data_IF_009497467684
#
_entry.id   IF_009497467684
#
_cell.length_a   1.000
_cell.length_b   1.000
_cell.length_c   1.000
_cell.angle_alpha   90.00
_cell.angle_beta   90.00
_cell.angle_gamma   90.00
#
_symmetry.space_group_name_H-M   'P 1'
#
loop_
_entity.id
_entity.type
_entity.pdbx_description
1 polymer ?
#
# COMPACT_ATOMS: atom_id res chain seq x y z
N UNK A 1 -14.01 -41.46 -6.83
CA UNK A 1 -12.98 -41.28 -6.80
C UNK A 1 -13.59 -41.04 -6.24
N UNK A 2 -13.22 -40.92 -5.57
CA UNK A 2 -13.17 -40.80 -5.26
C UNK A 2 -13.21 -39.89 -4.80
N UNK A 3 -12.72 -39.89 -4.62
CA UNK A 3 -12.36 -39.59 -4.03
C UNK A 3 -12.95 -38.50 -4.03
N UNK A 4 -12.84 -39.24 -4.01
CA UNK A 4 -13.04 -38.28 -3.66
C UNK A 4 -13.45 -37.43 -3.02
N UNK A 5 -14.19 -37.40 -3.24
CA UNK A 5 -13.89 -36.98 -3.20
C UNK A 5 -13.25 -36.43 -2.19
N UNK A 6 -13.60 -36.79 -2.24
CA UNK A 6 -13.15 -36.24 -2.00
C UNK A 6 -12.43 -35.98 -1.44
N UNK A 7 -12.27 -35.88 -1.10
CA UNK A 7 -12.09 -35.40 -0.99
C UNK A 7 -12.00 -34.49 -1.04
N UNK A 8 -12.52 -34.96 -1.02
CA UNK A 8 -12.68 -34.56 -0.79
C UNK A 8 -13.22 -33.76 -0.69
N UNK A 9 -13.13 -33.74 -0.23
CA UNK A 9 -13.21 -33.20 0.03
C UNK A 9 -12.64 -32.45 0.78
N UNK A 10 -12.73 -32.92 1.17
CA UNK A 10 -11.66 -33.08 1.25
C UNK A 10 -11.93 -31.63 1.48
N UNK A 11 -11.66 -32.13 1.39
CA UNK A 11 -11.74 -31.21 1.34
C UNK A 11 -11.88 -30.25 1.49
N UNK A 12 -12.13 -30.47 1.33
CA UNK A 12 -12.27 -29.50 1.66
C UNK A 12 -11.89 -29.11 2.10
N UNK A 13 -12.40 -29.26 2.67
CA UNK A 13 -11.60 -28.96 2.80
C UNK A 13 -11.74 -28.55 3.24
N UNK A 14 -11.31 -28.41 3.47
CA UNK A 14 -10.06 -27.93 3.82
C UNK A 14 -10.45 -27.24 3.42
N UNK A 15 -10.74 -27.01 3.17
CA UNK A 15 -10.34 -26.68 3.44
C UNK A 15 -10.69 -25.75 3.49
N UNK A 16 -10.94 -25.84 3.98
CA UNK A 16 -11.33 -24.63 3.66
C UNK A 16 -11.32 -24.68 4.67
N UNK A 17 -10.74 -24.33 5.02
CA UNK A 17 -10.90 -23.33 5.52
C UNK A 17 -10.23 -23.12 6.00
N UNK A 18 -9.51 -23.28 5.76
CA UNK A 18 -9.63 -22.45 5.99
C UNK A 18 -8.86 -21.70 5.65
N UNK A 19 -9.62 -21.93 5.56
CA UNK A 19 -9.23 -20.25 5.04
C UNK A 19 -9.11 -19.54 5.29
N UNK A 20 -9.26 -19.06 5.92
CA UNK A 20 -9.39 -18.25 5.87
C UNK A 20 -9.11 -17.41 6.90
N UNK A 21 -9.36 -17.91 7.14
CA UNK A 21 -8.68 -17.43 7.79
C UNK A 21 -7.44 -16.75 7.71
N UNK A 22 -7.75 -16.68 7.30
CA UNK A 22 -6.56 -15.82 7.47
C UNK A 22 -6.54 -15.56 6.44
N UNK A 23 -7.03 -15.55 5.85
CA UNK A 23 -7.23 -14.29 5.97
C UNK A 23 -7.12 -13.23 6.44
N UNK A 24 -6.41 -13.41 6.69
CA UNK A 24 -6.18 -12.97 7.77
C UNK A 24 -5.39 -11.67 7.27
N UNK A 25 -5.56 -10.57 8.27
CA UNK A 25 -5.13 -9.49 8.19
C UNK A 25 -3.68 -9.33 8.34
N UNK A 26 -2.90 -8.93 7.37
CA UNK A 26 -1.45 -8.93 7.74
C UNK A 26 -1.22 -7.28 7.57
N UNK A 27 -0.40 -7.59 8.92
CA UNK A 27 -0.17 -5.82 9.25
C UNK A 27 0.06 -5.01 8.38
N UNK A 28 0.27 -3.61 8.21
CA UNK A 28 0.72 -2.98 7.63
C UNK A 28 2.04 -3.10 7.61
N UNK A 29 2.54 -3.38 8.60
CA UNK A 29 3.94 -2.93 8.79
C UNK A 29 4.61 -3.97 7.78
N UNK A 30 4.13 -5.45 7.81
CA UNK A 30 4.49 -6.30 7.47
C UNK A 30 4.21 -6.64 5.60
N UNK A 31 2.86 -6.05 5.25
CA UNK A 31 2.68 -5.41 4.26
C UNK A 31 3.87 -4.81 3.52
N UNK A 32 4.35 -3.49 4.28
CA UNK A 32 5.19 -2.75 3.68
C UNK A 32 6.65 -3.13 3.22
N UNK A 33 6.63 -4.04 4.48
CA UNK A 33 7.97 -4.50 4.12
C UNK A 33 8.13 -5.62 3.35
N UNK A 34 7.16 -6.38 2.71
CA UNK A 34 7.30 -7.38 1.44
C UNK A 34 7.33 -6.14 0.16
N UNK A 35 6.21 -5.68 0.23
CA UNK A 35 6.39 -4.65 -0.79
C UNK A 35 7.86 -4.01 -1.12
N UNK A 36 8.82 -3.55 0.07
CA UNK A 36 10.13 -3.40 -0.26
C UNK A 36 11.41 -4.08 -0.89
N UNK A 37 10.47 -5.49 -0.22
CA UNK A 37 11.88 -6.85 -0.19
C UNK A 37 11.13 -7.04 -1.85
N UNK A 38 10.13 -7.39 -2.29
CA UNK A 38 10.28 -7.86 -3.49
C UNK A 38 9.75 -7.32 -4.71
N UNK A 39 9.25 -5.64 -4.46
CA UNK A 39 8.27 -5.46 -5.85
C UNK A 39 9.45 -4.28 -6.55
N UNK A 40 8.74 -4.19 -7.53
CA UNK A 40 10.06 -3.29 -8.12
C UNK A 40 9.53 -1.62 -7.78
N UNK A 41 10.87 -0.77 -7.50
CA UNK A 41 10.72 0.33 -7.52
C UNK A 41 10.50 1.26 -8.70
N UNK A 42 9.18 1.82 -8.31
CA UNK A 42 8.80 2.59 -9.79
C UNK A 42 9.09 3.95 -9.43
N UNK A 43 8.63 5.01 -8.62
CA UNK A 43 8.81 6.22 -8.54
C UNK A 43 8.47 7.28 -7.19
N UNK A 44 9.20 8.26 -7.09
CA UNK A 44 9.02 8.58 -5.69
C UNK A 44 8.78 10.22 -5.95
N UNK A 45 8.41 10.66 -5.05
CA UNK A 45 8.90 12.08 -4.55
C UNK A 45 9.57 12.46 -3.30
N UNK A 46 10.84 12.62 -3.37
CA UNK A 46 11.65 12.59 -1.88
C UNK A 46 11.19 13.87 -0.83
N UNK A 47 12.06 13.78 0.25
CA UNK A 47 11.71 15.18 1.24
C UNK A 47 12.31 16.18 0.81
N UNK A 48 13.34 16.82 -0.56
CA UNK A 48 13.12 17.84 -0.13
C UNK A 48 12.19 18.69 -1.08
N UNK A 49 11.67 17.70 -2.24
CA UNK A 49 10.04 18.60 -2.66
C UNK A 49 9.22 18.40 -2.08
N UNK A 50 8.95 17.90 -0.82
CA UNK A 50 7.76 17.80 0.50
C UNK A 50 8.13 18.64 1.67
N UNK A 51 9.03 19.69 1.07
CA UNK A 51 9.77 20.15 2.53
C UNK A 51 8.47 21.28 2.69
N UNK A 52 7.92 21.84 1.88
CA UNK A 52 7.13 22.31 2.14
C UNK A 52 5.73 22.24 2.42
N UNK A 53 5.44 20.93 2.82
CA UNK A 53 3.89 20.07 2.62
C UNK A 53 4.05 20.46 4.28
N UNK A 54 2.49 20.14 4.57
CA UNK A 54 2.55 19.93 5.86
C UNK A 54 2.63 18.77 6.59
N UNK A 55 2.08 17.66 5.92
CA UNK A 55 2.00 15.83 6.56
C UNK A 55 3.18 15.31 5.82
N UNK A 56 3.45 15.27 4.28
CA UNK A 56 4.31 14.51 3.86
C UNK A 56 5.79 14.74 3.64
N UNK A 57 6.24 14.03 4.07
CA UNK A 57 7.37 13.85 4.42
C UNK A 57 8.11 12.96 3.18
N UNK A 58 8.15 11.59 2.85
CA UNK A 58 8.20 11.05 1.60
C UNK A 58 7.14 10.24 1.31
N UNK A 59 7.02 9.80 -0.37
CA UNK A 59 6.03 9.58 -1.38
C UNK A 59 6.73 8.35 -2.32
N UNK A 60 7.12 7.10 -1.72
CA UNK A 60 7.08 6.20 -3.04
C UNK A 60 6.26 5.03 -3.32
N UNK A 61 6.76 4.83 -4.62
CA UNK A 61 5.73 3.88 -5.48
C UNK A 61 6.41 2.87 -5.84
N UNK A 62 5.83 1.88 -5.53
CA UNK A 62 5.97 0.39 -6.31
C UNK A 62 5.30 -0.67 -7.02
N UNK A 63 5.74 -1.75 -7.61
CA UNK A 63 5.35 -1.70 -8.96
C UNK A 63 5.41 -3.79 -8.76
N UNK A 64 3.80 -4.07 -8.39
CA UNK A 64 4.32 -5.79 -8.28
C UNK A 64 3.15 -6.26 -8.81
N UNK A 65 3.32 -7.23 -9.51
CA UNK A 65 2.40 -8.03 -10.40
C UNK A 65 1.37 -7.53 -11.03
N UNK A 66 1.72 -5.87 -11.37
CA UNK A 66 0.84 -5.06 -12.27
C UNK A 66 -0.04 -4.11 -11.72
N UNK A 67 0.02 -4.28 -10.30
CA UNK A 67 -0.38 -3.17 -9.19
C UNK A 67 0.41 -2.03 -8.85
N UNK A 68 0.34 -1.24 -8.59
CA UNK A 68 1.35 -0.26 -7.73
C UNK A 68 0.73 -0.32 -6.35
N UNK A 69 1.83 -0.27 -5.48
CA UNK A 69 1.56 0.21 -4.02
C UNK A 69 2.45 1.17 -3.38
N UNK A 70 1.54 2.50 -2.84
CA UNK A 70 2.47 3.67 -2.71
C UNK A 70 2.81 3.45 -0.97
N UNK A 71 3.89 4.00 -0.60
CA UNK A 71 4.13 4.06 0.53
C UNK A 71 4.54 5.33 1.05
N UNK A 72 3.86 6.19 1.83
CA UNK A 72 3.92 7.49 2.30
C UNK A 72 4.37 7.64 3.40
N UNK A 73 5.64 7.92 4.37
CA UNK A 73 5.55 8.80 5.42
C UNK A 73 5.55 10.08 5.57
N UNK A 74 4.57 10.44 6.60
CA UNK A 74 4.03 11.48 7.03
C UNK A 74 5.13 11.95 8.45
N UNK A 75 4.79 13.60 7.88
CA UNK A 75 6.10 14.72 9.42
C UNK A 75 5.53 13.65 10.66
N UNK A 76 6.54 13.90 11.42
CA UNK A 76 5.81 13.67 12.85
C UNK A 76 5.32 15.20 13.39
N UNK A 77 3.76 14.68 14.39
CA UNK A 77 3.43 15.71 15.00
C UNK A 77 3.83 16.16 16.22
N UNK A 78 3.41 17.47 16.20
CA UNK A 78 4.58 18.05 17.61
C UNK A 78 3.74 16.86 18.86
N UNK A 79 5.07 17.03 19.58
CA UNK A 79 5.04 15.35 20.31
C UNK A 79 5.58 14.12 20.18
N UNK A 80 5.55 13.91 18.83
CA UNK A 80 5.54 12.46 18.76
C UNK A 80 7.42 12.48 17.89
N UNK A 81 7.76 11.59 18.25
CA UNK A 81 9.38 10.96 17.77
C UNK A 81 9.77 10.85 16.26
N UNK A 82 8.74 9.75 15.88
CA UNK A 82 8.91 9.19 14.74
C UNK A 82 7.95 9.24 13.72
N UNK A 83 8.50 9.68 12.25
CA UNK A 83 7.37 10.01 11.18
C UNK A 83 6.40 8.65 11.26
N UNK A 84 5.36 8.36 11.20
CA UNK A 84 4.23 7.42 10.54
C UNK A 84 4.00 6.98 9.30
N UNK A 85 4.14 5.79 8.60
CA UNK A 85 4.00 5.68 7.64
C UNK A 85 2.88 4.90 7.04
N UNK A 86 2.10 4.92 6.11
CA UNK A 86 0.95 4.63 5.52
C UNK A 86 1.38 3.89 3.97
N UNK A 87 0.13 2.72 3.44
CA UNK A 87 0.65 1.82 2.78
C UNK A 87 -0.80 2.11 1.71
N UNK A 88 -0.93 2.41 0.49
CA UNK A 88 -1.84 2.17 -0.03
C UNK A 88 -1.52 1.32 -1.53
N UNK A 89 -2.68 0.94 -1.61
CA UNK A 89 -2.95 -0.61 -2.38
C UNK A 89 -3.79 -0.46 -3.93
N UNK A 90 -2.82 -1.09 -4.83
CA UNK A 90 -3.73 -0.73 -6.06
C UNK A 90 -3.65 0.65 -6.61
N UNK A 91 -3.11 1.48 -6.83
CA UNK A 91 -3.21 2.57 -7.08
C UNK A 91 -2.78 2.88 -8.97
N UNK A 92 -3.69 3.65 -9.51
CA UNK A 92 -3.35 3.69 -10.71
C UNK A 92 -2.58 4.21 -11.08
N UNK A 93 -1.52 3.84 -12.20
CA UNK A 93 -0.28 4.76 -12.51
C UNK A 93 -0.43 6.00 -12.92
N UNK A 94 -2.01 6.55 -13.09
CA UNK A 94 -2.69 7.68 -13.68
C UNK A 94 -2.93 8.22 -12.61
N UNK A 95 -2.93 8.01 -11.37
CA UNK A 95 -3.09 8.68 -10.45
C UNK A 95 -2.05 8.74 -10.02
N UNK A 96 -0.58 8.08 -9.55
CA UNK A 96 0.05 8.55 -9.58
C UNK A 96 0.80 9.33 -9.93
N UNK A 97 1.13 9.26 -11.56
CA UNK A 97 1.64 10.50 -12.20
C UNK A 97 0.88 11.82 -12.13
N UNK A 98 -0.22 12.10 -11.86
CA UNK A 98 -1.15 13.55 -11.38
C UNK A 98 -0.55 13.75 -10.36
N UNK A 99 -0.65 12.88 -9.61
CA UNK A 99 0.21 13.54 -8.08
C UNK A 99 1.33 13.69 -8.04
N UNK A 100 2.39 12.78 -8.40
CA UNK A 100 3.90 13.41 -8.66
C UNK A 100 4.18 14.48 -9.63
N UNK A 101 3.57 14.53 -10.96
CA UNK A 101 4.14 15.78 -11.67
C UNK A 101 2.89 16.34 -12.25
N UNK A 102 1.51 16.87 -11.75
CA UNK A 102 0.85 17.69 -11.47
C UNK A 102 0.83 19.00 -11.32
N UNK A 103 0.42 19.66 -12.09
CA UNK A 103 0.63 21.24 -11.90
C UNK A 103 -0.90 22.13 -10.71
N UNK A 104 -1.88 21.48 -10.91
CA UNK A 104 -2.51 22.12 -10.01
C UNK A 104 -2.38 21.56 -8.23
N UNK A 105 -2.64 23.07 -7.36
CA UNK A 105 -2.36 22.62 -5.95
C UNK A 105 -1.04 22.12 -5.39
N UNK A 106 -0.97 21.99 -4.27
CA UNK A 106 0.65 21.01 -3.57
C UNK A 106 0.68 20.08 -3.79
N UNK A 107 1.23 19.33 -3.08
CA UNK A 107 1.36 18.30 -3.19
C UNK A 107 0.53 17.25 -2.53
N UNK A 108 0.30 17.72 -1.33
CA UNK A 108 -0.52 17.65 0.00
C UNK A 108 -1.96 17.32 -0.61
N UNK A 109 -2.31 18.61 -1.29
CA UNK A 109 -3.53 18.91 -2.13
C UNK A 109 -3.65 17.28 -2.85
N UNK A 110 -3.18 17.01 -3.58
CA UNK A 110 -2.96 16.16 -4.57
C UNK A 110 -3.13 14.82 -4.18
N UNK A 111 -2.11 14.56 -2.88
CA UNK A 111 -1.79 13.22 -2.70
C UNK A 111 -3.30 12.88 -1.80
N UNK A 112 -4.17 14.15 -1.55
CA UNK A 112 -5.55 13.77 -1.19
C UNK A 112 -6.67 13.57 -1.92
N UNK A 113 -6.36 13.84 -3.47
CA UNK A 113 -7.28 14.00 -4.66
C UNK A 113 -6.69 12.36 -5.38
N UNK A 114 -5.71 12.05 -5.06
CA UNK A 114 -5.04 10.87 -6.36
C UNK A 114 -4.86 9.75 -5.67
N UNK A 115 -4.78 9.60 -4.16
CA UNK A 115 -3.96 8.66 -3.79
C UNK A 115 -4.48 8.15 -2.24
N UNK A 116 -5.20 8.99 -1.41
CA UNK A 116 -5.99 9.01 -0.11
C UNK A 116 -6.46 7.48 -0.14
N UNK A 117 -7.58 7.44 -1.24
CA UNK A 117 -8.69 6.68 -1.28
C UNK A 117 -8.16 5.26 -1.24
N UNK A 118 -7.25 5.00 -1.39
CA UNK A 118 -6.68 3.89 -2.03
C UNK A 118 -5.59 3.16 -0.90
N UNK A 119 -5.81 3.80 0.78
CA UNK A 119 -5.10 3.43 1.86
C UNK A 119 -5.63 1.37 1.50
N UNK A 120 -4.60 1.11 2.23
CA UNK A 120 -4.54 -0.39 2.09
C UNK A 120 -5.40 -1.17 3.47
N UNK A 121 -6.45 -2.53 2.92
CA UNK A 121 -7.23 -2.84 4.24
C UNK A 121 -6.27 -3.81 5.18
N UNK A 122 -5.43 -3.55 5.94
CA UNK A 122 -4.62 -3.79 6.49
C UNK A 122 -4.22 -3.04 8.16
N UNK A 123 -3.93 -4.13 9.25
CA UNK A 123 -3.82 -3.42 10.28
C UNK A 123 -2.31 -2.87 10.97
#
# INVERSE_FOLDING_TARGET
>A
MKFILCKIAMILSFFILSQQVNAQSVSCETLMRAIKDDADYFGEVGSFALLSSDFLKEVKAYEYDGSLFVIAVFKSKPGEFLPRSYVFCGVPSSNWNSFKNGFTGTYGERFHQYIIDYVCNCN
#
